data_IF_343184852362
#
_entry.id   IF_343184852362
#
_cell.length_a   1.000
_cell.length_b   1.000
_cell.length_c   1.000
_cell.angle_alpha   90.00
_cell.angle_beta   90.00
_cell.angle_gamma   90.00
#
_symmetry.space_group_name_H-M   'P 1'
#
loop_
_entity.id
_entity.type
_entity.pdbx_description
1 polymer ?
#
# COMPACT_ATOMS: atom_id res chain seq x y z
N UNK A 1 1.15 -12.68 7.30
CA UNK A 1 -0.12 -13.66 6.22
C UNK A 1 -1.02 -12.78 6.22
N UNK A 2 -1.75 -12.34 5.16
CA UNK A 2 -3.44 -10.88 5.42
C UNK A 2 -3.88 -12.17 4.27
N UNK A 3 -5.32 -12.88 4.81
CA UNK A 3 -6.40 -13.08 3.97
C UNK A 3 -7.49 -12.37 3.75
N UNK A 4 -7.82 -12.40 2.17
CA UNK A 4 -9.28 -11.48 2.03
C UNK A 4 -10.20 -12.43 1.39
N UNK A 5 -11.41 -12.22 1.96
CA UNK A 5 -12.77 -13.26 1.43
C UNK A 5 -13.94 -12.23 0.92
N UNK A 6 -14.00 -12.92 -0.03
CA UNK A 6 -15.55 -11.75 -1.08
C UNK A 6 -15.79 -10.38 -0.48
N UNK A 7 -14.73 -9.37 -0.10
CA UNK A 7 -14.67 -8.19 0.61
C UNK A 7 -15.07 -7.23 -0.59
N UNK A 8 -15.76 -6.14 0.00
CA UNK A 8 -16.68 -5.24 -0.53
C UNK A 8 -16.47 -3.90 0.34
N UNK A 9 -16.45 -3.02 -0.62
CA UNK A 9 -17.02 -1.69 -0.16
C UNK A 9 -17.60 -0.70 -0.62
N UNK A 10 -18.93 -0.10 -0.18
CA UNK A 10 -19.83 0.24 -0.89
C UNK A 10 -20.00 1.80 -0.25
N UNK A 11 -19.72 3.15 -1.00
CA UNK A 11 -19.85 4.60 -0.30
C UNK A 11 -21.51 4.97 -0.69
N UNK A 12 -21.93 5.67 0.37
CA UNK A 12 -22.80 6.66 0.19
C UNK A 12 -22.59 7.69 -1.05
N UNK A 13 -23.04 7.78 -2.00
CA UNK A 13 -22.71 9.61 -2.93
C UNK A 13 -23.52 10.47 -2.27
N UNK A 14 -22.90 11.67 -1.83
CA UNK A 14 -23.79 13.45 -1.56
C UNK A 14 -24.70 13.30 -2.65
N UNK A 15 -25.41 14.40 -2.19
CA UNK A 15 -26.23 15.04 -3.19
C UNK A 15 -25.69 15.85 -3.86
N UNK A 16 -24.52 16.58 -3.02
CA UNK A 16 -23.56 17.47 -3.79
C UNK A 16 -23.23 16.58 -5.02
N UNK A 17 -22.18 15.67 -5.31
CA UNK A 17 -21.43 14.76 -5.61
C UNK A 17 -22.60 14.01 -7.26
N UNK A 18 -23.47 13.64 -6.42
CA UNK A 18 -24.98 13.57 -7.50
C UNK A 18 -25.02 14.61 -8.04
N UNK A 19 -25.12 15.72 -7.95
CA UNK A 19 -25.55 17.24 -9.03
C UNK A 19 -23.82 17.10 -9.81
N UNK A 20 -22.86 17.33 -9.24
CA UNK A 20 -22.04 17.14 -10.04
C UNK A 20 -21.67 16.71 -11.20
N UNK A 21 -21.39 15.21 -10.58
CA UNK A 21 -21.14 14.08 -11.70
C UNK A 21 -22.45 13.51 -12.87
N UNK A 22 -23.70 13.98 -12.11
CA UNK A 22 -25.22 14.03 -13.03
C UNK A 22 -25.56 12.52 -13.11
N UNK A 23 -25.65 12.28 -11.68
CA UNK A 23 -26.02 10.81 -11.71
C UNK A 23 -27.00 10.87 -10.43
N UNK A 24 -27.93 10.00 -10.78
CA UNK A 24 -28.65 9.35 -10.35
C UNK A 24 -28.14 8.05 -8.88
N UNK A 25 -27.62 7.66 -8.89
CA UNK A 25 -27.07 6.45 -8.26
C UNK A 25 -26.58 7.08 -7.22
N UNK A 26 -27.30 6.52 -5.76
CA UNK A 26 -27.07 6.81 -4.24
C UNK A 26 -26.09 6.09 -3.73
N UNK A 27 -25.10 5.39 -4.21
CA UNK A 27 -23.98 4.59 -3.66
C UNK A 27 -23.36 4.21 -4.89
N UNK A 28 -21.95 4.08 -4.53
CA UNK A 28 -20.78 4.05 -5.42
C UNK A 28 -20.03 2.59 -4.99
N UNK A 29 -19.72 1.25 -5.61
CA UNK A 29 -18.86 0.33 -5.85
C UNK A 29 -17.76 0.72 -5.40
N UNK A 30 -17.42 0.54 -4.83
CA UNK A 30 -15.55 0.93 -5.06
C UNK A 30 -14.37 -0.59 -4.94
N UNK A 31 -15.25 -1.52 -3.98
CA UNK A 31 -14.53 -2.69 -4.46
C UNK A 31 -15.98 -3.60 -4.11
N UNK A 32 -15.47 -4.53 -4.83
CA UNK A 32 -16.76 -5.59 -4.71
C UNK A 32 -16.26 -7.25 -4.93
N UNK A 33 -16.42 -7.47 -3.98
CA UNK A 33 -16.19 -9.18 -4.03
C UNK A 33 -14.84 -10.07 -4.45
N UNK A 34 -14.08 -8.92 -3.63
CA UNK A 34 -12.21 -9.75 -4.04
C UNK A 34 -12.13 -10.25 -2.77
N UNK A 35 -11.14 -11.42 -3.25
CA UNK A 35 -10.48 -12.69 -2.43
C UNK A 35 -8.93 -12.98 -2.50
N UNK A 36 -8.38 -12.62 -1.99
CA UNK A 36 -6.85 -13.17 -2.62
C UNK A 36 -5.88 -13.29 -0.90
N UNK A 37 -4.73 -13.90 -1.57
CA UNK A 37 -3.94 -13.94 0.08
C UNK A 37 -2.38 -13.12 -0.29
N UNK A 38 -1.75 -12.95 0.56
CA UNK A 38 -0.42 -12.44 0.48
C UNK A 38 0.73 -13.06 1.73
N UNK A 39 1.76 -13.93 1.60
CA UNK A 39 2.48 -14.94 2.32
C UNK A 39 3.59 -14.16 3.01
N UNK A 40 3.69 -14.37 4.01
CA UNK A 40 5.32 -13.76 4.76
C UNK A 40 6.35 -14.02 3.50
N UNK A 41 7.58 -13.41 3.65
CA UNK A 41 8.41 -13.66 2.71
C UNK A 41 8.06 -13.40 1.29
N UNK A 42 7.28 -12.92 0.48
CA UNK A 42 6.80 -12.28 -0.46
C UNK A 42 5.90 -11.19 -0.69
N UNK A 43 6.57 -10.51 -1.79
CA UNK A 43 5.88 -9.10 -1.88
C UNK A 43 4.83 -8.95 -2.96
N UNK A 44 3.48 -8.98 -2.81
CA UNK A 44 2.11 -8.62 -3.29
C UNK A 44 2.13 -7.21 -4.04
N UNK A 45 1.25 -7.41 -5.27
CA UNK A 45 1.51 -6.31 -5.72
C UNK A 45 -0.01 -6.43 -6.23
N UNK A 46 -0.35 -4.94 -6.05
CA UNK A 46 -2.69 -4.35 -6.45
C UNK A 46 -2.10 -4.04 -7.77
N UNK A 47 -2.22 -4.19 -8.39
CA UNK A 47 -1.81 -3.05 -9.84
C UNK A 47 -3.37 -2.92 -10.70
N UNK A 48 -3.28 -1.65 -10.80
CA UNK A 48 -4.76 -1.31 -11.29
C UNK A 48 -4.92 0.44 -11.80
N UNK A 49 -5.41 0.80 -12.75
CA UNK A 49 -5.59 2.41 -13.28
C UNK A 49 -6.10 3.13 -11.35
N UNK A 50 -5.67 4.35 -12.04
CA UNK A 50 -6.79 5.13 -10.79
C UNK A 50 -7.90 4.95 -10.70
N UNK A 51 -8.33 4.81 -9.65
CA UNK A 51 -9.75 4.77 -8.97
C UNK A 51 -10.39 3.16 -9.31
N UNK A 52 -9.56 2.59 -9.56
CA UNK A 52 -9.66 1.15 -9.80
C UNK A 52 -10.36 0.24 -8.36
N UNK A 53 -9.72 0.85 -7.14
CA UNK A 53 -10.28 0.29 -5.87
C UNK A 53 -9.24 0.06 -4.69
N UNK A 54 -7.75 0.53 -5.73
CA UNK A 54 -6.30 -0.27 -4.75
C UNK A 54 -6.70 0.32 -3.21
N UNK A 55 -6.42 2.11 -3.60
CA UNK A 55 -6.69 2.61 -2.43
C UNK A 55 -7.30 2.05 -0.88
N UNK A 56 -8.71 1.97 -2.10
CA UNK A 56 -10.20 1.64 -0.92
C UNK A 56 -9.37 0.45 -0.20
N UNK A 57 -9.29 -0.45 -0.94
CA UNK A 57 -8.70 -1.99 -0.54
C UNK A 57 -7.54 -2.34 0.68
N UNK A 58 -6.64 -1.65 0.47
CA UNK A 58 -5.36 -1.09 1.04
C UNK A 58 -5.83 -0.30 2.42
N UNK A 59 -6.42 1.03 2.44
CA UNK A 59 -7.15 1.01 3.69
C UNK A 59 -7.95 0.57 4.56
N UNK A 60 -8.86 -0.37 3.89
CA UNK A 60 -9.49 -1.31 4.51
C UNK A 60 -8.53 -2.76 5.50
N UNK A 61 -7.84 -3.42 4.74
CA UNK A 61 -6.50 -3.69 4.96
C UNK A 61 -5.84 -3.34 6.07
N UNK A 62 -5.68 -1.81 6.30
CA UNK A 62 -4.77 -1.12 7.27
C UNK A 62 -5.78 -0.55 8.47
N UNK A 63 -7.10 -1.41 8.77
CA UNK A 63 -8.27 -1.01 9.40
C UNK A 63 -8.69 0.03 9.25
N UNK A 64 -8.36 1.44 8.18
CA UNK A 64 -8.75 2.41 8.58
C UNK A 64 -10.27 3.02 7.83
N UNK A 65 -10.36 2.06 6.84
CA UNK A 65 -11.97 2.01 6.66
C UNK A 65 -12.47 0.34 6.87
N UNK A 66 -13.89 0.44 7.26
CA UNK A 66 -14.47 -1.09 7.70
C UNK A 66 -14.89 -1.17 6.51
N UNK A 67 -15.32 -2.67 5.86
CA UNK A 67 -15.92 -3.26 4.33
C UNK A 67 -17.20 -3.29 5.13
N UNK A 68 -18.02 -3.17 3.60
CA UNK A 68 -19.26 -3.27 3.96
C UNK A 68 -19.68 -4.52 3.68
N UNK A 69 -19.09 -5.63 3.51
CA UNK A 69 -19.41 -7.23 3.31
C UNK A 69 -17.83 -8.22 3.09
N UNK A 70 -17.75 -9.07 3.52
CA UNK A 70 -16.24 -9.85 3.40
C UNK A 70 -15.72 -9.61 4.79
N UNK A 71 -14.57 -10.67 4.71
CA UNK A 71 -13.84 -10.82 5.76
C UNK A 71 -12.20 -10.33 5.47
N UNK A 72 -10.74 -10.22 6.49
CA UNK A 72 -10.02 -9.68 6.12
C UNK A 72 -9.56 -10.25 7.35
N UNK A 73 -8.22 -11.33 7.36
CA UNK A 73 -7.46 -11.28 8.14
C UNK A 73 -6.21 -11.18 8.25
N UNK A 74 -5.31 -10.52 9.04
CA UNK A 74 -4.09 -10.24 9.57
C UNK A 74 -3.23 -10.95 10.62
N UNK A 75 -2.47 -11.89 10.32
CA UNK A 75 -1.52 -12.50 11.56
C UNK A 75 -2.24 -13.28 12.16
N UNK A 76 -3.31 -13.58 11.60
CA UNK A 76 -4.34 -15.06 12.16
C UNK A 76 -5.43 -14.14 13.04
N UNK A 77 -5.75 -12.68 13.05
CA UNK A 77 -6.73 -11.67 13.87
C UNK A 77 -7.44 -11.23 12.58
N UNK A 78 -8.88 -11.15 13.19
CA UNK A 78 -9.69 -10.64 12.24
C UNK A 78 -9.60 -8.76 12.37
N UNK A 79 -9.49 -8.49 10.81
CA UNK A 79 -9.10 -6.91 11.24
C UNK A 79 -10.12 -5.86 11.53
N UNK A 80 -11.95 -5.98 11.41
CA UNK A 80 -12.69 -5.62 12.23
C UNK A 80 -12.97 -5.41 13.89
N UNK A 81 -12.75 -6.84 14.49
CA UNK A 81 -13.07 -7.17 15.77
C UNK A 81 -11.86 -6.91 16.52
N UNK A 82 -10.90 -6.90 15.77
CA UNK A 82 -9.45 -6.75 16.32
C UNK A 82 -8.42 -5.76 15.89
N UNK A 83 -9.06 -4.99 15.69
CA UNK A 83 -8.60 -3.95 14.86
C UNK A 83 -7.09 -3.38 15.69
N UNK A 84 -7.67 -3.07 16.43
CA UNK A 84 -6.55 -2.52 17.62
C UNK A 84 -4.95 -3.56 17.57
N UNK A 85 -5.16 -4.77 17.72
CA UNK A 85 -4.11 -5.59 18.03
C UNK A 85 -3.24 -5.36 16.43
N UNK A 86 -4.41 -5.43 15.37
CA UNK A 86 -3.57 -5.74 14.05
C UNK A 86 -2.76 -4.34 13.68
N UNK A 87 -3.41 -3.36 14.17
CA UNK A 87 -2.87 -1.87 13.83
C UNK A 87 -1.42 -2.14 14.71
N UNK A 88 -0.70 -2.84 15.48
CA UNK A 88 0.46 -3.03 16.24
C UNK A 88 1.47 -3.50 15.61
N UNK A 89 0.68 -4.56 14.63
CA UNK A 89 1.65 -5.86 13.35
C UNK A 89 1.45 -4.79 12.08
N UNK A 90 0.78 -4.08 11.93
CA UNK A 90 0.95 -3.24 10.51
C UNK A 90 1.60 -1.67 10.36
N UNK A 91 2.60 -1.76 8.86
CA UNK A 91 2.94 -0.75 8.27
C UNK A 91 2.05 -0.11 7.85
N UNK A 92 1.48 1.06 7.52
CA UNK A 92 0.76 1.35 6.60
C UNK A 92 1.31 3.10 6.16
N UNK A 93 1.72 3.16 4.49
CA UNK A 93 1.97 4.24 4.09
C UNK A 93 0.65 4.45 3.57
N UNK A 94 0.33 5.72 3.14
CA UNK A 94 -0.42 6.45 2.60
C UNK A 94 -0.26 7.82 2.28
N UNK A 95 0.43 8.23 0.95
CA UNK A 95 0.85 9.61 0.43
C UNK A 95 1.71 10.26 2.04
N UNK A 96 1.66 11.55 1.92
CA UNK A 96 2.18 12.66 2.80
C UNK A 96 1.52 12.70 3.62
N UNK A 97 0.37 12.50 4.21
CA UNK A 97 -0.19 12.60 5.27
C UNK A 97 -0.05 12.53 6.14
N UNK A 98 -0.12 13.18 7.75
CA UNK A 98 0.25 13.05 9.06
C UNK A 98 1.48 13.22 9.04
N UNK A 99 2.18 13.67 8.59
CA UNK A 99 3.35 14.32 9.06
C UNK A 99 3.28 15.61 10.07
N UNK A 100 3.74 15.78 10.74
CA UNK A 100 3.70 17.29 11.84
C UNK A 100 4.88 17.86 11.11
N UNK A 101 4.27 19.34 10.74
CA UNK A 101 5.90 19.85 9.44
C UNK A 101 6.54 20.71 10.41
N UNK A 102 5.79 20.94 11.93
CA UNK A 102 6.86 21.27 12.94
C UNK A 102 8.21 20.40 13.49
N UNK A 103 7.62 19.26 13.26
CA UNK A 103 8.66 18.07 13.71
C UNK A 103 9.93 18.06 13.03
N UNK A 104 11.33 17.61 13.41
CA UNK A 104 11.99 17.13 12.88
C UNK A 104 11.57 15.53 12.15
N UNK A 105 12.44 14.72 11.29
CA UNK A 105 12.33 13.40 11.24
C UNK A 105 12.53 12.74 12.61
N UNK A 106 14.27 13.57 13.51
CA UNK A 106 14.49 12.16 14.49
C UNK A 106 13.17 12.47 15.48
N UNK A 107 12.70 13.67 15.73
CA UNK A 107 11.43 14.02 16.81
C UNK A 107 10.21 13.07 16.13
N UNK A 108 9.86 13.11 15.09
CA UNK A 108 8.61 12.35 14.60
C UNK A 108 9.00 11.06 14.67
N UNK A 109 9.94 9.96 14.52
CA UNK A 109 10.27 8.99 15.08
C UNK A 109 10.43 8.61 16.02
N UNK A 110 10.80 9.42 17.27
CA UNK A 110 10.93 9.13 18.53
C UNK A 110 9.29 9.36 19.10
N UNK A 111 8.49 10.16 18.54
CA UNK A 111 7.16 10.14 18.65
C UNK A 111 6.33 8.96 18.69
N UNK A 112 6.91 8.43 17.83
CA UNK A 112 6.11 7.14 17.15
C UNK A 112 6.66 5.65 17.50
N UNK A 113 8.15 6.12 17.73
CA UNK A 113 8.38 4.55 18.31
C UNK A 113 7.89 4.94 20.11
N UNK A 114 7.74 5.88 20.25
CA UNK A 114 7.04 5.79 22.02
C UNK A 114 5.46 5.56 21.84
N UNK A 115 5.01 5.74 20.95
CA UNK A 115 3.25 5.31 20.94
C UNK A 115 3.01 3.77 20.32
N UNK A 116 4.52 3.08 19.86
CA UNK A 116 4.65 1.83 20.04
C UNK A 116 5.07 1.09 20.78
N UNK A 117 5.22 2.03 21.89
CA UNK A 117 6.14 1.54 23.41
C UNK A 117 7.59 0.84 23.07
N UNK A 118 8.09 1.15 21.76
CA UNK A 118 9.89 0.48 21.38
C UNK A 118 11.01 1.14 22.13
N UNK A 119 11.21 0.08 23.04
CA UNK A 119 12.64 0.36 23.94
C UNK A 119 13.90 1.29 23.06
N UNK A 120 14.32 2.57 23.61
CA UNK A 120 14.60 3.44 23.36
C UNK A 120 16.37 3.12 22.74
N UNK A 121 16.95 1.80 23.51
CA UNK A 121 18.13 0.94 22.67
C UNK A 121 17.89 0.73 20.95
N UNK A 122 16.46 0.01 20.97
CA UNK A 122 15.88 -0.89 19.85
C UNK A 122 15.80 0.90 18.56
N UNK A 123 14.84 1.98 19.16
CA UNK A 123 14.39 2.84 18.42
C UNK A 123 15.89 3.61 18.14
N UNK A 124 16.44 3.89 18.82
CA UNK A 124 17.91 4.40 18.55
C UNK A 124 18.77 3.77 16.82
N UNK A 125 18.81 2.47 16.94
CA UNK A 125 19.45 1.49 16.15
C UNK A 125 18.58 1.14 14.74
N UNK A 126 17.39 0.93 15.17
CA UNK A 126 16.06 1.19 14.14
C UNK A 126 16.08 2.92 12.88
N UNK A 127 16.29 3.91 13.98
CA UNK A 127 16.06 4.89 13.53
C UNK A 127 17.34 5.06 12.43
N UNK A 128 18.65 4.60 12.75
CA UNK A 128 20.32 4.60 12.29
C UNK A 128 20.18 3.82 11.46
N UNK A 129 19.73 2.73 10.98
CA UNK A 129 19.52 1.46 9.87
C UNK A 129 18.26 2.23 8.92
N UNK A 130 17.58 2.94 9.22
CA UNK A 130 16.21 3.47 8.40
C UNK A 130 16.97 4.81 8.07
N UNK A 131 17.47 5.79 8.05
CA UNK A 131 18.32 6.93 7.97
C UNK A 131 19.57 6.51 7.14
N UNK A 132 20.26 5.50 7.28
CA UNK A 132 21.60 5.25 6.20
C UNK A 132 20.37 4.49 5.04
N UNK A 133 20.02 3.69 5.54
CA UNK A 133 19.24 3.26 3.71
C UNK A 133 18.60 4.01 2.91
N UNK A 134 17.98 5.13 3.42
CA UNK A 134 17.01 6.10 2.94
C UNK A 134 18.10 7.90 2.29
N UNK A 135 18.87 7.59 3.00
CA UNK A 135 20.07 8.54 2.89
C UNK A 135 18.87 10.06 3.57
N UNK A 136 18.96 9.83 4.90
CA UNK A 136 18.20 10.90 5.47
C UNK A 136 19.04 12.18 6.60
N UNK A 137 20.56 11.45 7.04
CA UNK A 137 21.34 12.20 7.82
C UNK A 137 21.30 13.68 7.29
N UNK A 138 21.46 14.07 6.48
CA UNK A 138 21.72 15.40 6.14
C UNK A 138 20.60 16.67 6.40
N UNK A 139 19.35 16.03 6.63
CA UNK A 139 18.28 16.30 7.00
C UNK A 139 17.39 16.25 8.22
N UNK A 140 17.80 15.12 8.71
CA UNK A 140 17.44 14.55 9.88
C UNK A 140 17.09 15.24 10.98
N UNK A 141 17.72 16.54 11.32
CA UNK A 141 16.97 17.26 12.25
C UNK A 141 16.67 18.69 11.36
N UNK A 142 16.10 19.09 10.61
CA UNK A 142 15.56 19.68 9.75
C UNK A 142 13.80 19.67 9.67
N UNK A 143 12.82 20.88 9.81
CA UNK A 143 12.00 20.76 10.31
C UNK A 143 10.91 19.94 9.07
N UNK A 144 10.04 19.20 9.29
CA UNK A 144 9.54 18.47 8.14
C UNK A 144 8.86 19.40 7.14
N UNK A 145 8.43 20.89 7.81
CA UNK A 145 7.44 21.42 6.53
C UNK A 145 8.88 21.97 5.76
N UNK A 146 10.11 22.23 5.74
CA UNK A 146 10.73 22.12 4.90
C UNK A 146 11.53 21.59 3.95
N UNK A 147 10.97 20.59 4.41
CA UNK A 147 11.78 18.93 3.03
C UNK A 147 11.03 19.23 2.25
N UNK A 148 11.66 18.71 0.89
CA UNK A 148 10.88 18.79 -0.65
C UNK A 148 9.79 17.28 -0.44
N UNK A 149 9.47 17.03 -1.50
CA UNK A 149 8.04 16.14 -1.46
C UNK A 149 9.07 14.80 -1.51
N UNK A 150 9.85 14.72 -1.71
CA UNK A 150 10.62 13.11 -2.02
C UNK A 150 11.47 13.16 -0.57
N UNK A 151 11.92 14.08 0.12
CA UNK A 151 12.40 13.94 1.31
C UNK A 151 10.98 13.44 2.40
N UNK A 152 10.00 14.17 2.30
CA UNK A 152 8.72 13.73 3.46
C UNK A 152 8.22 12.94 3.00
N UNK A 153 8.52 12.22 1.95
CA UNK A 153 7.95 10.47 1.23
C UNK A 153 9.25 9.72 2.52
N UNK A 154 10.29 9.50 2.19
CA UNK A 154 10.89 9.40 3.27
C UNK A 154 10.85 9.17 4.23
N UNK A 155 10.37 10.35 5.13
CA UNK A 155 10.35 10.33 6.26
C UNK A 155 8.67 9.43 7.00
N UNK A 156 7.86 10.02 5.84
CA UNK A 156 6.31 8.61 6.26
C UNK A 156 7.13 7.50 5.64
N UNK A 157 7.66 6.87 5.34
CA UNK A 157 8.07 5.51 5.30
C UNK A 157 8.75 5.15 6.52
N UNK A 158 9.95 5.97 7.27
CA UNK A 158 10.57 5.29 8.63
C UNK A 158 9.60 5.46 9.45
N UNK A 159 8.75 6.56 9.11
CA UNK A 159 7.82 6.66 10.50
C UNK A 159 6.77 5.27 10.29
N UNK A 160 6.36 4.91 9.38
CA UNK A 160 5.73 3.49 9.30
C UNK A 160 6.56 2.26 9.22
N UNK A 161 7.51 2.29 9.57
CA UNK A 161 8.70 1.08 9.68
C UNK A 161 8.97 1.13 10.92
N UNK A 162 9.11 2.47 12.15
CA UNK A 162 9.67 2.37 13.09
C UNK A 162 9.72 1.46 14.38
N UNK A 163 8.64 0.80 14.07
CA UNK A 163 7.68 -0.19 15.08
C UNK A 163 8.09 -1.48 14.38
N UNK A 164 8.98 -1.55 13.43
CA UNK A 164 9.17 -3.13 12.61
C UNK A 164 8.19 -3.96 12.83
N UNK A 165 6.47 -3.53 12.18
CA UNK A 165 5.81 -4.45 12.04
C UNK A 165 6.00 -5.52 10.84
N UNK A 166 5.06 -6.46 11.08
CA UNK A 166 5.06 -7.81 10.70
C UNK A 166 4.55 -7.66 9.07
N UNK A 167 3.64 -6.71 8.53
CA UNK A 167 2.79 -6.44 7.75
C UNK A 167 3.23 -5.34 6.97
N UNK A 168 3.62 -4.93 5.89
CA UNK A 168 3.61 -3.69 5.35
C UNK A 168 3.27 -3.15 3.89
N UNK A 169 1.95 -1.86 4.48
CA UNK A 169 1.35 -2.05 3.22
C UNK A 169 1.53 -0.45 2.70
N UNK A 170 2.19 -0.28 1.63
CA UNK A 170 2.24 0.93 0.57
C UNK A 170 1.42 0.83 -0.15
N UNK A 171 0.65 2.18 -0.42
CA UNK A 171 -0.09 2.70 -1.48
C UNK A 171 0.30 3.81 -2.18
N UNK A 172 1.07 2.95 -3.23
CA UNK A 172 1.98 3.70 -4.59
C UNK A 172 3.12 4.73 -3.45
N UNK A 173 4.08 3.58 -3.15
CA UNK A 173 5.20 3.73 -2.72
C UNK A 173 6.63 5.12 -3.49
N UNK A 174 6.28 4.73 -4.66
CA UNK A 174 7.02 5.57 -5.09
C UNK A 174 6.88 6.65 -6.23
N UNK A 175 5.24 7.03 -6.18
CA UNK A 175 4.81 7.91 -7.20
C UNK A 175 5.34 9.36 -6.49
N UNK A 176 5.68 9.96 -7.91
CA UNK A 176 5.89 11.66 -7.64
C UNK A 176 7.53 11.51 -7.03
N UNK A 177 8.33 10.66 -7.25
CA UNK A 177 9.75 10.86 -6.80
C UNK A 177 10.69 10.32 -7.61
N UNK A 178 11.88 11.00 -8.09
CA UNK A 178 12.90 10.79 -8.97
C UNK A 178 13.25 9.87 -8.56
N UNK A 179 13.99 8.94 -9.75
CA UNK A 179 14.76 7.44 -9.57
C UNK A 179 15.60 7.20 -8.62
N UNK A 180 16.29 8.28 -8.20
CA UNK A 180 17.19 7.92 -6.94
C UNK A 180 16.69 7.33 -5.61
N UNK A 181 15.56 8.05 -5.48
CA UNK A 181 14.90 8.28 -4.31
C UNK A 181 13.55 6.62 -4.32
N UNK A 182 13.21 6.56 -5.58
CA UNK A 182 12.20 5.72 -5.52
C UNK A 182 13.38 4.38 -5.69
N UNK A 183 14.55 4.36 -6.13
CA UNK A 183 15.65 2.95 -5.90
C UNK A 183 16.20 2.83 -4.25
N UNK A 184 15.91 3.51 -3.35
CA UNK A 184 16.08 3.89 -2.29
C UNK A 184 14.53 2.31 -1.57
N UNK A 185 13.70 3.29 -2.37
CA UNK A 185 12.50 2.83 -1.79
C UNK A 185 12.33 1.35 -2.19
N UNK A 186 12.69 0.69 -3.17
CA UNK A 186 12.38 -0.47 -4.33
C UNK A 186 13.42 -1.53 -3.05
N UNK A 187 14.76 -0.75 -2.68
CA UNK A 187 15.67 -1.71 -1.72
C UNK A 187 14.92 -2.10 -0.98
N UNK A 188 14.46 -1.05 0.16
CA UNK A 188 13.88 -1.02 1.28
C UNK A 188 12.36 -2.35 1.01
N UNK A 189 11.88 -2.24 0.13
CA UNK A 189 10.71 -3.53 -0.34
C UNK A 189 11.24 -5.05 -0.15
N UNK A 190 12.36 -5.15 -0.71
CA UNK A 190 13.23 -5.94 -0.98
C UNK A 190 13.78 -6.65 0.84
N UNK A 191 14.10 -5.69 1.09
CA UNK A 191 15.00 -5.81 2.41
C UNK A 191 13.97 -6.81 3.59
N UNK A 192 12.78 -5.89 3.36
CA UNK A 192 11.41 -5.97 4.02
C UNK A 192 10.90 -7.47 3.51
N UNK A 193 11.11 -8.26 2.36
CA UNK A 193 11.12 -9.52 2.05
C UNK A 193 12.19 -10.39 2.74
N UNK A 194 13.02 -10.22 2.33
CA UNK A 194 14.73 -10.87 2.64
C UNK A 194 14.46 -11.25 4.43
N UNK A 195 13.81 -10.24 5.10
CA UNK A 195 13.56 -10.28 6.27
C UNK A 195 11.87 -11.55 6.98
N UNK A 196 11.51 -11.99 5.66
CA UNK A 196 10.68 -12.52 5.89
C UNK A 196 8.91 -11.70 6.23
N UNK A 197 9.00 -10.87 5.91
CA UNK A 197 8.05 -9.99 6.55
C UNK A 197 6.87 -9.96 4.98
N UNK A 198 5.63 -9.78 4.99
CA UNK A 198 4.24 -9.80 4.17
C UNK A 198 4.35 -8.08 4.07
N UNK A 199 4.63 -8.14 2.37
CA UNK A 199 4.56 -7.02 1.91
C UNK A 199 3.43 -6.74 0.56
N UNK A 200 2.66 -5.77 1.19
CA UNK A 200 1.69 -5.32 -0.17
C UNK A 200 2.32 -3.71 -0.72
N UNK A 201 2.07 -3.76 -1.62
CA UNK A 201 2.12 -2.50 -2.69
C UNK A 201 0.88 -2.01 -4.08
N UNK A 202 0.33 -1.14 -3.71
CA UNK A 202 -0.34 -0.43 -4.77
C UNK A 202 0.79 0.26 -6.06
N UNK A 203 0.68 -0.79 -7.23
CA UNK A 203 0.61 0.67 -8.31
C UNK A 203 0.37 0.53 -9.66
N UNK A 204 0.60 1.51 -10.18
CA UNK A 204 0.06 1.77 -11.66
C UNK A 204 1.40 1.61 -12.86
N UNK A 205 2.54 1.01 -12.17
CA UNK A 205 3.51 1.53 -13.09
C UNK A 205 4.02 0.08 -13.26
N UNK A 206 3.54 -1.10 -14.43
CA UNK A 206 4.15 -2.27 -14.48
C UNK A 206 5.18 -2.54 -14.60
N UNK A 207 6.82 -1.75 -14.55
CA UNK A 207 7.97 -1.94 -14.67
C UNK A 207 8.51 -1.91 -12.68
N UNK A 208 7.48 -0.99 -11.96
CA UNK A 208 7.50 -1.05 -10.69
C UNK A 208 7.30 -3.25 -10.36
N UNK A 209 6.15 -3.42 -11.02
CA UNK A 209 5.11 -4.41 -10.67
C UNK A 209 6.25 -5.97 -10.81
N UNK A 210 6.97 -5.75 -12.12
CA UNK A 210 7.84 -6.93 -12.83
C UNK A 210 8.60 -6.86 -11.85
N UNK A 211 9.49 -5.77 -11.60
CA UNK A 211 10.90 -5.70 -10.74
C UNK A 211 10.56 -6.30 -9.55
N UNK A 212 9.53 -5.89 -8.54
CA UNK A 212 9.44 -6.84 -7.03
C UNK A 212 8.31 -7.61 -6.74
N UNK A 213 7.66 -7.76 -7.67
CA UNK A 213 6.16 -8.70 -7.37
C UNK A 213 6.64 -9.82 -7.51
N UNK A 214 6.39 -10.97 -6.43
CA UNK A 214 6.47 -12.47 -6.45
C UNK A 214 4.94 -12.50 -6.90
N UNK A 215 3.66 -11.92 -6.42
CA UNK A 215 2.14 -12.44 -6.50
C UNK A 215 1.72 -11.23 -6.75
N UNK A 216 0.69 -11.06 -7.66
CA UNK A 216 -0.29 -10.11 -8.42
C UNK A 216 -1.51 -10.32 -8.28
N UNK A 217 -2.13 -9.34 -8.24
CA UNK A 217 -3.50 -9.22 -8.27
C UNK A 217 -4.01 -8.12 -9.43
N UNK A 218 -4.46 -7.81 -10.33
CA UNK A 218 -4.91 -6.64 -11.26
C UNK A 218 -6.47 -6.60 -10.92
N UNK A 219 -6.66 -5.27 -10.28
CA UNK A 219 -7.86 -4.58 -10.28
C UNK A 219 -8.24 -3.88 -10.78
N UNK A 220 -10.01 -3.59 -11.10
CA UNK A 220 -10.35 -2.84 -12.17
C UNK A 220 -12.05 -2.41 -11.73
N UNK A 221 -11.98 -1.00 -11.86
CA UNK A 221 -13.90 -0.98 -11.53
C UNK A 221 -14.23 -2.06 -10.17
N UNK A 222 -13.19 -1.94 -9.36
CA UNK A 222 -13.10 -2.73 -7.76
C UNK A 222 -13.53 -4.25 -7.86
N UNK A 223 -13.06 -4.71 -8.91
CA UNK A 223 -13.16 -6.42 -9.04
C UNK A 223 -11.96 -6.52 -9.39
N UNK A 224 -11.83 -8.09 -9.26
CA UNK A 224 -10.49 -8.62 -9.78
C UNK A 224 -10.42 -8.88 -10.63
N UNK A 225 -9.56 -8.66 -11.60
CA UNK A 225 -9.40 -9.37 -13.32
C UNK A 225 -8.36 -9.94 -13.43
N UNK A 226 -7.79 -9.81 -12.61
CA UNK A 226 -6.52 -11.61 -12.37
C UNK A 226 -5.64 -11.74 -10.88
N UNK A 227 -5.52 -12.58 -10.52
CA UNK A 227 -5.11 -12.95 -9.11
C UNK A 227 -3.75 -14.57 -9.68
N UNK A 228 -2.51 -14.23 -8.87
CA UNK A 228 -1.80 -15.26 -9.01
C UNK A 228 -0.46 -14.98 -8.95
N UNK A 229 0.40 -15.93 -9.03
CA UNK A 229 2.13 -15.79 -9.18
C UNK A 229 2.36 -14.92 -10.07
N UNK A 230 3.88 -13.86 -10.45
CA UNK A 230 3.92 -13.21 -11.33
C UNK A 230 4.92 -14.56 -12.14
N UNK A 231 4.95 -15.62 -11.95
CA UNK A 231 5.38 -16.63 -12.80
C UNK A 231 4.27 -16.84 -13.77
N UNK A 232 3.10 -16.99 -13.33
CA UNK A 232 1.86 -17.97 -13.54
C UNK A 232 1.41 -16.74 -14.54
N UNK A 233 1.43 -15.01 -14.39
CA UNK A 233 1.13 -14.30 -15.02
C UNK A 233 2.04 -14.06 -16.47
N UNK A 234 3.35 -13.98 -16.58
CA UNK A 234 4.33 -14.47 -17.20
C UNK A 234 3.91 -15.37 -18.49
N UNK A 235 3.93 -16.61 -17.96
CA UNK A 235 3.73 -17.66 -18.55
C UNK A 235 2.06 -17.96 -19.63
N UNK A 236 1.14 -17.23 -18.72
CA UNK A 236 -0.14 -17.40 -19.35
C UNK A 236 -0.36 -15.84 -20.48
N UNK A 237 0.65 -15.09 -20.57
CA UNK A 237 0.71 -13.93 -21.75
C UNK A 237 0.25 -14.08 -22.92
N UNK A 238 -0.62 -13.32 -23.19
CA UNK A 238 -1.04 -13.84 -24.65
C UNK A 238 -0.76 -12.55 -25.71
N UNK A 239 -0.34 -11.21 -25.20
CA UNK A 239 0.33 -10.46 -25.55
C UNK A 239 1.73 -9.99 -25.55
N UNK A 240 2.10 -9.00 -26.53
CA UNK A 240 3.63 -9.51 -26.36
C UNK A 240 5.20 -8.76 -25.26
N UNK A 241 4.43 -7.85 -24.36
CA UNK A 241 4.43 -7.79 -23.21
C UNK A 241 3.84 -7.40 -22.30
N UNK A 242 4.26 -7.35 -20.76
CA UNK A 242 3.43 -7.24 -19.67
C UNK A 242 2.59 -6.08 -19.64
N UNK A 243 2.93 -5.06 -20.09
CA UNK A 243 1.98 -3.77 -19.85
C UNK A 243 0.40 -4.26 -20.90
N UNK A 244 1.13 -4.52 -22.21
CA UNK A 244 0.08 -4.99 -23.07
C UNK A 244 -1.05 -6.01 -22.65
N UNK A 245 -0.79 -6.87 -22.19
CA UNK A 245 -1.05 -7.70 -21.46
C UNK A 245 -2.06 -7.43 -20.27
N UNK A 246 -1.92 -6.58 -19.40
CA UNK A 246 -2.16 -6.02 -18.52
C UNK A 246 -3.61 -4.89 -18.98
N UNK A 247 -3.41 -3.99 -20.48
CA UNK A 247 -4.10 -3.49 -21.06
C UNK A 247 -5.17 -4.39 -21.50
N UNK A 248 -4.94 -5.47 -22.49
CA UNK A 248 -5.89 -6.96 -22.78
C UNK A 248 -6.54 -6.92 -21.71
N UNK A 249 -6.08 -7.37 -20.30
CA UNK A 249 -6.70 -8.08 -19.27
C UNK A 249 -7.57 -7.05 -18.86
N UNK A 250 -7.77 -6.09 -18.39
CA UNK A 250 -8.59 -4.47 -18.38
C UNK A 250 -9.98 -4.63 -19.24
N UNK A 251 -9.46 -4.23 -20.80
CA UNK A 251 -10.06 -4.38 -21.52
C UNK A 251 -11.55 -5.45 -21.67
N UNK A 252 -10.76 -6.52 -21.83
CA UNK A 252 -11.82 -8.05 -21.65
C UNK A 252 -12.64 -8.17 -20.34
N UNK A 253 -11.99 -7.29 -19.18
CA UNK A 253 -12.73 -7.39 -18.35
C UNK A 253 -14.04 -6.19 -18.05
N UNK A 254 -14.00 -5.86 -19.29
CA UNK A 254 -14.94 -4.57 -19.51
C UNK A 254 -15.23 -4.65 -20.62
N UNK A 255 -16.24 -5.71 -21.06
CA UNK A 255 -16.95 -5.88 -22.67
C UNK A 255 -17.76 -4.20 -22.79
N UNK A 256 -17.37 -3.70 -23.50
CA UNK A 256 -18.28 -2.73 -24.06
C UNK A 256 -19.53 -2.81 -23.98
N UNK A 257 -20.46 -2.89 -23.73
CA UNK A 257 -22.16 -3.18 -24.04
C UNK A 257 -21.84 -1.97 -25.43
N UNK A 258 -21.68 -3.08 -26.55
CA UNK A 258 -21.96 -2.13 -28.19
C UNK A 258 -23.31 -1.85 -28.30
#
# INVERSE_FOLDING_TARGET
>A
MIIVDNLSKVFDVSKKVRKEKNTLAKTAIAVNEISFECHPGRIFSLLGPNGAGKTTTLRMLATILQPSSGSIQICGMDAVSQAQEVRKNIGFLTGSAGLYARLTPNELLDYFAALYQVPADIRNLRKEKLFDLLNMFDFQNQQIGKLSTGMKQKVSICRTMIHDPEVIIFDEPTSGLDVISAESIIQLIQDCKSQGKTVIFSSHIMSEVDLLSDDLAIIHNGKLCYYGTMDDYRNSMQAPNLTAEFIRIIHESNPKTV
#
